data_IF_045402209844
#
_entry.id   IF_045402209844
#
_cell.length_a   1.000
_cell.length_b   1.000
_cell.length_c   1.000
_cell.angle_alpha   90.00
_cell.angle_beta   90.00
_cell.angle_gamma   90.00
#
_symmetry.space_group_name_H-M   'P 1'
#
loop_
_entity.id
_entity.type
_entity.pdbx_description
1 polymer ?
#
# COMPACT_ATOMS: atom_id res chain seq x y z
N UNK A 1 -15.66 -14.16 12.95
CA UNK A 1 -15.50 -13.83 11.42
C UNK A 1 -16.24 -13.11 10.40
N UNK A 2 -17.39 -12.27 10.74
CA UNK A 2 -18.76 -11.22 10.29
C UNK A 2 -17.49 -9.49 10.83
N UNK A 3 -17.48 -9.89 11.89
CA UNK A 3 -16.51 -8.84 12.44
C UNK A 3 -15.00 -8.39 11.53
N UNK A 4 -14.07 -9.32 11.58
CA UNK A 4 -12.79 -9.56 10.84
C UNK A 4 -13.12 -9.28 9.51
N UNK A 5 -13.99 -9.50 9.13
CA UNK A 5 -14.68 -9.29 7.47
C UNK A 5 -14.78 -7.68 6.99
N UNK A 6 -15.72 -7.85 8.02
CA UNK A 6 -15.57 -5.91 8.42
C UNK A 6 -14.54 -5.35 8.14
N UNK A 7 -13.68 -5.44 9.65
CA UNK A 7 -12.22 -4.87 9.72
C UNK A 7 -11.70 -4.79 8.40
N UNK A 8 -11.64 -6.10 7.96
CA UNK A 8 -10.83 -5.76 6.29
C UNK A 8 -11.50 -4.71 5.57
N UNK A 9 -13.30 -4.71 5.42
CA UNK A 9 -13.60 -3.65 4.24
C UNK A 9 -13.25 -2.44 4.92
N UNK A 10 -13.62 -2.13 6.13
CA UNK A 10 -12.95 -0.94 6.41
C UNK A 10 -11.50 -0.24 6.95
N UNK A 11 -10.66 -1.44 7.06
CA UNK A 11 -9.39 -0.90 6.02
C UNK A 11 -9.11 -0.42 4.96
N UNK A 12 -9.94 -1.51 3.38
CA UNK A 12 -9.28 -1.08 2.71
C UNK A 12 -10.48 0.70 2.03
N UNK A 13 -11.41 0.51 2.59
CA UNK A 13 -12.23 1.88 3.10
C UNK A 13 -11.30 2.81 3.03
N UNK A 14 -10.67 2.86 4.30
CA UNK A 14 -9.91 3.80 5.00
C UNK A 14 -8.33 3.67 4.06
N UNK A 15 -7.76 3.29 3.49
CA UNK A 15 -6.56 3.13 2.56
C UNK A 15 -7.31 3.95 1.52
N UNK A 16 -8.50 3.44 0.69
CA UNK A 16 -8.43 4.38 -0.37
C UNK A 16 -8.88 5.60 -0.52
N UNK A 17 -9.46 5.93 0.80
CA UNK A 17 -9.26 7.86 1.30
C UNK A 17 -7.96 8.37 1.62
N UNK A 18 -6.92 7.46 2.05
CA UNK A 18 -5.31 7.75 1.91
C UNK A 18 -4.70 8.01 0.88
N UNK A 19 -5.50 6.67 -0.84
CA UNK A 19 -4.87 7.82 -1.91
C UNK A 19 -5.80 8.90 -2.19
N UNK A 20 -6.88 8.84 -2.44
CA UNK A 20 -7.34 10.13 -2.50
C UNK A 20 -6.40 11.53 -1.93
N UNK A 21 -6.01 11.26 -0.76
CA UNK A 21 -5.66 12.24 -0.18
C UNK A 21 -3.95 12.37 -0.73
N UNK A 22 -3.45 11.21 -1.01
CA UNK A 22 -2.41 11.41 -1.84
C UNK A 22 -2.16 12.25 -3.36
N UNK A 23 -3.30 11.62 -4.05
CA UNK A 23 -3.54 12.23 -4.99
C UNK A 23 -3.62 13.69 -4.83
N UNK A 24 -4.43 14.20 -3.96
CA UNK A 24 -4.89 15.50 -3.89
C UNK A 24 -3.19 16.51 -3.50
N UNK A 25 -2.84 15.79 -2.55
CA UNK A 25 -1.35 16.29 -2.27
C UNK A 25 -0.37 16.18 -3.15
N UNK A 26 -0.37 15.25 -4.36
CA UNK A 26 0.79 15.21 -5.40
C UNK A 26 0.61 16.44 -6.54
N UNK A 27 -0.93 16.57 -6.66
CA UNK A 27 -1.51 17.63 -7.52
C UNK A 27 -1.14 18.72 -6.82
N UNK A 28 -1.29 19.34 -5.69
CA UNK A 28 -0.79 20.12 -5.35
C UNK A 28 0.66 20.39 -5.61
N UNK A 29 1.49 19.40 -4.99
CA UNK A 29 2.57 19.71 -5.18
C UNK A 29 3.52 19.90 -6.65
N UNK A 30 2.74 19.55 -7.71
CA UNK A 30 3.06 19.69 -8.79
C UNK A 30 2.76 20.89 -9.45
N UNK A 31 1.69 22.22 -8.95
CA UNK A 31 1.39 23.00 -9.02
C UNK A 31 2.66 23.78 -8.53
N UNK A 32 2.63 23.74 -7.07
CA UNK A 32 4.16 24.44 -6.31
C UNK A 32 5.28 24.54 -7.29
N UNK A 33 5.46 23.54 -7.83
CA UNK A 33 6.45 22.95 -8.80
C UNK A 33 6.54 23.57 -9.66
N UNK A 34 5.50 24.22 -10.32
CA UNK A 34 4.70 24.53 -11.74
C UNK A 34 5.41 26.53 -11.10
N UNK A 35 4.57 26.76 -10.43
CA UNK A 35 5.85 28.04 -9.72
C UNK A 35 7.16 28.22 -10.02
N UNK A 36 7.54 27.25 -8.89
CA UNK A 36 9.28 27.31 -8.40
C UNK A 36 10.20 27.19 -10.11
N UNK A 37 9.67 26.20 -10.63
CA UNK A 37 10.50 26.32 -11.99
C UNK A 37 10.26 27.31 -12.75
N UNK A 38 8.78 27.99 -12.96
CA UNK A 38 8.42 28.99 -13.43
C UNK A 38 9.46 30.32 -12.95
N UNK A 39 9.56 30.71 -12.39
CA UNK A 39 10.65 31.84 -11.09
C UNK A 39 11.89 31.22 -11.98
N UNK A 40 12.54 29.96 -11.16
CA UNK A 40 13.74 29.57 -11.92
C UNK A 40 14.14 29.65 -13.51
N UNK A 41 13.13 29.58 -14.44
CA UNK A 41 12.79 29.81 -15.68
C UNK A 41 13.18 31.63 -15.68
N UNK A 42 12.45 32.51 -15.42
CA UNK A 42 12.28 33.80 -15.68
C UNK A 42 14.00 34.31 -14.82
N UNK A 43 14.15 34.01 -13.77
CA UNK A 43 15.10 34.72 -13.44
C UNK A 43 16.45 34.20 -14.11
N UNK A 44 16.58 32.84 -14.67
CA UNK A 44 17.95 32.46 -15.62
C UNK A 44 17.77 33.28 -16.53
N UNK A 45 16.52 33.79 -17.27
CA UNK A 45 16.72 34.28 -19.10
C UNK A 45 16.81 36.37 -18.60
N UNK A 46 16.64 36.11 -16.98
CA UNK A 46 17.02 37.97 -16.51
C UNK A 46 18.09 38.04 -16.25
N UNK A 47 19.26 37.25 -16.31
CA UNK A 47 19.99 36.93 -15.41
C UNK A 47 20.18 37.41 -13.73
N UNK A 48 19.36 37.13 -13.15
CA UNK A 48 19.21 37.16 -11.95
C UNK A 48 19.18 36.41 -10.98
N UNK A 49 19.72 36.42 -9.69
CA UNK A 49 19.59 35.11 -8.56
C UNK A 49 18.69 34.35 -8.63
N UNK A 50 18.74 33.36 -8.61
CA UNK A 50 17.69 31.70 -8.56
C UNK A 50 17.97 31.16 -7.44
N UNK A 51 18.67 31.10 -6.81
CA UNK A 51 19.30 30.12 -5.59
C UNK A 51 18.31 29.88 -4.79
N UNK A 52 17.31 31.11 -4.43
CA UNK A 52 16.13 30.39 -3.37
C UNK A 52 15.34 29.86 -4.06
N UNK A 53 15.15 30.31 -5.22
CA UNK A 53 13.73 29.32 -6.35
C UNK A 53 13.92 28.23 -7.22
N UNK A 54 15.52 27.33 -6.47
CA UNK A 54 16.05 26.17 -7.13
C UNK A 54 15.88 25.04 -5.89
N UNK A 55 16.14 26.04 -4.84
CA UNK A 55 16.36 25.38 -3.35
C UNK A 55 14.48 24.97 -2.95
N UNK A 56 14.07 25.81 -3.56
CA UNK A 56 12.25 26.13 -3.11
C UNK A 56 11.94 24.62 -3.93
N UNK A 57 12.15 24.76 -5.42
CA UNK A 57 11.89 23.43 -6.29
C UNK A 57 12.55 22.05 -6.53
N UNK A 58 13.71 21.96 -5.77
CA UNK A 58 14.16 20.99 -5.36
C UNK A 58 13.57 19.98 -3.68
N UNK A 59 13.51 20.95 -3.20
CA UNK A 59 12.78 20.93 -1.95
C UNK A 59 10.94 19.89 -2.70
N UNK A 60 10.10 21.07 -3.38
CA UNK A 60 9.42 20.21 -3.61
C UNK A 60 9.57 18.69 -4.51
N UNK A 61 10.54 18.68 -5.43
CA UNK A 61 10.79 17.13 -6.50
C UNK A 61 11.04 16.49 -5.17
N UNK A 62 11.81 16.56 -3.90
CA UNK A 62 11.85 15.79 -2.52
C UNK A 62 10.79 15.33 -2.36
N UNK A 63 9.51 16.02 -2.32
CA UNK A 63 8.10 15.94 -1.81
C UNK A 63 7.48 15.17 -2.97
N UNK A 64 7.34 15.54 -4.03
CA UNK A 64 7.02 14.76 -5.14
C UNK A 64 7.22 13.13 -5.16
N UNK A 65 8.81 12.98 -5.01
CA UNK A 65 9.72 12.12 -5.11
C UNK A 65 9.11 10.76 -3.85
N UNK A 66 8.65 10.69 -2.59
CA UNK A 66 8.02 10.22 -1.44
C UNK A 66 6.42 9.40 -2.59
N UNK A 67 5.86 10.20 -3.09
CA UNK A 67 4.40 9.76 -3.60
C UNK A 67 4.81 8.63 -4.81
N UNK A 68 5.26 9.31 -5.69
CA UNK A 68 5.53 8.47 -7.04
C UNK A 68 7.33 8.22 -7.21
N UNK A 69 7.59 7.51 -7.66
CA UNK A 69 9.10 7.23 -8.25
C UNK A 69 9.47 8.60 -9.58
N UNK A 70 10.27 9.55 -9.30
CA UNK A 70 10.16 10.82 -10.57
C UNK A 70 11.81 10.15 -11.07
N UNK A 71 11.37 10.81 -11.92
CA UNK A 71 13.60 11.10 -13.06
C UNK A 71 13.13 12.35 -13.64
N UNK A 72 14.59 13.12 -13.29
CA UNK A 72 14.29 14.82 -14.02
C UNK A 72 15.71 14.74 -14.81
N UNK A 73 15.16 15.90 -15.57
CA UNK A 73 15.89 16.42 -16.70
C UNK A 73 15.59 17.75 -17.07
N UNK A 74 16.90 18.42 -17.30
CA UNK A 74 16.42 20.37 -17.44
C UNK A 74 16.82 20.03 -18.92
N UNK A 75 15.86 21.31 -19.15
CA UNK A 75 16.49 22.16 -20.96
C UNK A 75 17.18 23.49 -20.56
N UNK A 76 16.53 23.98 -21.73
CA UNK A 76 16.95 25.70 -21.99
C UNK A 76 16.49 26.20 -21.21
N UNK A 77 17.35 27.51 -20.58
CA UNK A 77 16.75 28.26 -19.43
C UNK A 77 16.44 27.75 -17.85
N UNK A 78 17.18 26.84 -17.73
CA UNK A 78 17.38 25.75 -16.53
C UNK A 78 15.48 24.86 -16.49
N UNK A 79 14.80 24.61 -17.15
CA UNK A 79 13.43 24.46 -17.31
C UNK A 79 13.33 22.95 -16.59
N UNK A 80 12.68 22.40 -16.00
CA UNK A 80 13.26 20.90 -15.33
C UNK A 80 11.73 20.12 -16.10
N UNK A 81 12.02 19.08 -16.45
CA UNK A 81 10.81 17.88 -16.74
C UNK A 81 11.34 16.83 -15.88
N UNK A 82 9.82 16.31 -15.59
CA UNK A 82 9.88 15.24 -14.59
C UNK A 82 8.94 14.07 -15.15
N UNK A 83 9.24 12.92 -14.77
CA UNK A 83 8.72 11.47 -15.83
C UNK A 83 8.47 11.09 -14.36
N UNK A 84 7.68 10.04 -14.40
CA UNK A 84 7.69 8.58 -13.53
C UNK A 84 8.83 7.83 -13.62
N UNK A 85 8.93 7.00 -13.38
CA UNK A 85 10.36 5.61 -12.99
C UNK A 85 9.99 5.08 -13.95
N UNK A 86 8.30 4.58 -14.73
CA UNK A 86 8.36 4.11 -15.66
C UNK A 86 7.96 4.57 -17.25
N UNK A 87 8.22 5.78 -17.28
CA UNK A 87 8.56 6.66 -18.45
C UNK A 87 7.33 7.52 -18.79
N UNK A 88 6.42 7.69 -17.51
CA UNK A 88 5.00 8.67 -18.21
C UNK A 88 5.69 9.54 -17.80
N UNK A 89 5.11 10.88 -18.35
CA UNK A 89 5.41 12.31 -17.99
C UNK A 89 4.47 12.85 -16.89
N UNK A 90 5.23 13.49 -15.94
CA UNK A 90 4.22 14.03 -14.67
C UNK A 90 4.17 15.51 -15.00
N UNK A 91 5.23 16.02 -15.26
CA UNK A 91 5.36 17.54 -15.35
C UNK A 91 5.99 17.83 -16.93
N UNK A 92 5.96 18.68 -17.50
CA UNK A 92 7.18 19.72 -18.69
C UNK A 92 6.94 21.16 -18.75
N UNK A 93 5.43 21.40 -19.02
CA UNK A 93 5.26 22.88 -18.85
C UNK A 93 4.57 23.20 -18.16
N UNK A 94 3.40 22.28 -17.86
CA UNK A 94 2.48 22.02 -17.09
C UNK A 94 2.35 20.80 -16.23
N UNK A 95 1.52 20.57 -15.33
CA UNK A 95 1.64 19.55 -14.58
C UNK A 95 0.72 18.46 -15.27
N UNK A 96 1.33 17.04 -15.15
CA UNK A 96 -0.58 16.54 -15.71
C UNK A 96 -1.38 16.13 -14.64
N UNK A 97 -2.82 16.14 -15.07
CA UNK A 97 -3.48 15.80 -13.57
C UNK A 97 -3.24 14.33 -13.12
N UNK A 98 -2.75 13.97 -12.37
CA UNK A 98 -3.22 12.97 -11.06
C UNK A 98 -4.86 12.91 -10.80
N UNK A 99 -5.01 11.75 -11.24
CA UNK A 99 -6.91 11.45 -11.15
C UNK A 99 -6.98 10.10 -10.58
N UNK A 100 -8.39 10.16 -9.09
CA UNK A 100 -8.59 8.84 -8.85
C UNK A 100 -10.00 9.27 -8.45
N UNK A 101 -10.41 8.20 -8.35
CA UNK A 101 -12.36 7.91 -7.66
C UNK A 101 -12.01 7.20 -6.92
N UNK A 102 -12.21 7.39 -5.69
CA UNK A 102 -12.37 7.14 -4.44
C UNK A 102 -13.73 6.21 -4.34
N UNK A 103 -13.86 4.61 -3.76
CA UNK A 103 -15.11 4.58 -3.60
C UNK A 103 -15.29 4.86 -2.09
N UNK A 104 -16.74 4.84 -2.00
CA UNK A 104 -17.37 5.35 -0.86
C UNK A 104 -17.02 3.39 0.54
N UNK A 105 -17.36 2.69 -0.12
CA UNK A 105 -16.87 2.14 0.47
C UNK A 105 -16.69 0.77 -0.38
N UNK A 106 -16.36 -0.67 0.20
CA UNK A 106 -16.12 -1.92 -0.04
C UNK A 106 -16.92 -3.12 0.78
N UNK A 107 -16.83 -3.69 -0.66
CA UNK A 107 -17.73 -5.72 -0.23
C UNK A 107 -16.45 -6.21 -0.38
N UNK A 108 -16.29 -7.67 -0.38
CA UNK A 108 -15.67 -8.89 -0.23
C UNK A 108 -15.55 -9.14 -1.97
N UNK A 109 -14.62 -9.04 -2.44
CA UNK A 109 -14.21 -9.30 -3.91
C UNK A 109 -14.40 -7.92 -4.98
N UNK A 110 -15.02 -6.71 -4.18
CA UNK A 110 -14.80 -5.66 -5.13
C UNK A 110 -13.48 -5.30 -5.41
N UNK A 111 -13.35 -4.73 -6.74
CA UNK A 111 -12.29 -4.35 -7.00
C UNK A 111 -11.62 -2.95 -6.76
N UNK A 112 -10.89 -2.46 -6.45
CA UNK A 112 -10.25 -0.72 -6.11
C UNK A 112 -9.96 -0.20 -7.14
N UNK A 113 -10.86 0.98 -7.78
CA UNK A 113 -10.24 1.85 -8.69
C UNK A 113 -8.83 1.99 -8.56
N UNK A 114 -8.06 2.17 -10.10
CA UNK A 114 -6.66 2.74 -10.27
C UNK A 114 -6.47 4.21 -10.00
N UNK A 115 -5.40 4.17 -10.01
CA UNK A 115 -5.07 6.18 -10.10
C UNK A 115 -4.11 6.17 -11.14
N UNK A 116 -4.62 7.48 -11.92
CA UNK A 116 -4.14 7.28 -12.86
C UNK A 116 -3.06 8.47 -13.50
N UNK A 117 -2.04 8.82 -14.27
CA UNK A 117 -1.54 10.29 -14.54
C UNK A 117 -1.64 9.90 -16.07
N UNK A 118 -2.30 11.14 -16.44
CA UNK A 118 -2.80 11.42 -17.75
C UNK A 118 -3.07 10.21 -18.51
N UNK A 119 -4.05 9.43 -17.53
CA UNK A 119 -4.79 8.15 -18.17
C UNK A 119 -4.12 6.65 -18.32
N UNK A 120 -2.64 7.07 -17.55
CA UNK A 120 -1.65 5.62 -17.45
C UNK A 120 -2.12 5.66 -16.02
N UNK A 121 -2.38 3.75 -15.95
CA UNK A 121 -2.81 3.55 -14.21
C UNK A 121 -1.51 3.57 -13.45
N UNK A 122 -1.18 3.26 -12.59
CA UNK A 122 -0.22 3.54 -11.89
C UNK A 122 -0.42 1.98 -11.49
N UNK A 123 0.82 1.06 -10.91
CA UNK A 123 0.89 -0.23 -10.99
C UNK A 123 0.89 -0.05 -9.50
N UNK A 124 0.22 -0.99 -8.50
CA UNK A 124 0.17 -1.48 -7.02
C UNK A 124 1.57 -2.22 -7.04
N UNK A 125 1.92 -2.04 -5.87
CA UNK A 125 3.49 -3.01 -5.57
C UNK A 125 3.04 -4.28 -5.14
N UNK A 126 4.09 -5.66 -5.13
CA UNK A 126 3.78 -6.86 -4.72
C UNK A 126 4.54 -7.40 -4.26
N UNK A 127 4.11 -8.38 -3.10
CA UNK A 127 5.18 -8.85 -1.91
C UNK A 127 5.67 -8.23 -0.80
N UNK A 128 5.91 -8.70 -0.11
CA UNK A 128 6.12 -8.48 1.40
C UNK A 128 7.33 -7.85 1.37
N UNK A 129 8.50 -7.73 0.76
CA UNK A 129 9.70 -7.29 -0.05
C UNK A 129 9.21 -6.35 -0.26
N UNK A 130 8.25 -5.87 -0.97
CA UNK A 130 7.10 -4.68 -1.52
C UNK A 130 8.01 -3.94 -2.82
N UNK A 131 7.45 -4.22 -4.06
CA UNK A 131 8.06 -3.47 -5.19
C UNK A 131 7.34 -2.19 -5.79
N UNK A 132 6.76 -1.96 -4.51
CA UNK A 132 5.84 -0.29 -4.24
C UNK A 132 6.84 0.37 -4.28
N UNK A 133 7.04 1.49 -5.71
CA UNK A 133 8.12 2.62 -5.31
C UNK A 133 7.27 4.02 -5.07
N UNK A 134 7.09 4.69 -3.83
CA UNK A 134 6.29 6.19 -3.51
C UNK A 134 5.08 5.41 -2.77
N UNK A 135 4.68 6.29 -2.03
CA UNK A 135 3.06 6.23 -1.12
C UNK A 135 1.85 5.59 -2.45
N UNK A 136 1.52 5.92 -3.43
CA UNK A 136 0.67 5.25 -3.76
C UNK A 136 0.47 4.56 -4.53
N UNK A 137 1.57 3.52 -5.02
CA UNK A 137 1.64 2.26 -5.10
C UNK A 137 1.74 1.23 -4.01
N UNK A 138 2.40 1.83 -2.71
CA UNK A 138 2.57 1.14 -1.47
C UNK A 138 0.46 1.05 -0.99
N UNK A 139 0.11 1.67 -1.03
CA UNK A 139 -1.28 2.38 -0.58
C UNK A 139 -2.18 1.38 -1.69
N UNK A 140 -2.46 1.22 -2.78
CA UNK A 140 -2.61 -0.01 -3.91
C UNK A 140 -2.40 -1.41 -3.59
N UNK A 141 -1.06 -1.56 -3.39
CA UNK A 141 -0.71 -2.70 -2.81
C UNK A 141 -1.54 -3.21 -1.19
N UNK A 142 -1.76 -2.58 -0.75
CA UNK A 142 -1.87 -2.66 1.31
C UNK A 142 -3.64 -2.68 0.43
N UNK A 143 -4.56 -1.98 -0.25
CA UNK A 143 -5.40 -2.57 -0.98
C UNK A 143 -6.25 -3.33 -1.48
N UNK A 144 -5.42 -3.68 -2.43
CA UNK A 144 -5.54 -4.91 -2.99
C UNK A 144 -5.10 -5.99 -3.17
N UNK A 145 -3.65 -5.70 -2.61
CA UNK A 145 -3.15 -7.41 -2.66
C UNK A 145 -3.27 -8.03 -0.85
N UNK A 146 -3.26 -7.38 0.24
CA UNK A 146 -2.97 -7.58 1.21
C UNK A 146 -4.27 -7.83 1.96
N UNK A 147 -5.31 -7.00 2.00
CA UNK A 147 -6.25 -7.02 1.99
C UNK A 147 -7.17 -7.60 1.58
N UNK A 148 -7.32 -8.08 0.61
CA UNK A 148 -8.21 -8.74 -0.63
C UNK A 148 -7.52 -10.05 -0.25
N UNK A 149 -6.56 -10.63 -0.10
CA UNK A 149 -6.14 -11.68 0.68
C UNK A 149 -6.29 -12.37 1.91
N UNK A 150 -6.68 -11.44 2.97
CA UNK A 150 -6.65 -11.60 4.24
C UNK A 150 -8.27 -11.54 4.07
N UNK A 151 -9.14 -11.10 3.02
CA UNK A 151 -10.50 -11.62 2.96
C UNK A 151 -11.06 -12.97 2.38
N UNK A 152 -9.79 -13.06 1.71
CA UNK A 152 -10.27 -14.67 0.97
C UNK A 152 -9.80 -15.47 2.09
N UNK A 153 -8.59 -15.62 2.89
CA UNK A 153 -8.37 -16.52 4.26
C UNK A 153 -9.58 -16.07 4.55
N UNK A 154 -10.02 -15.12 5.44
CA UNK A 154 -11.14 -14.76 6.45
C UNK A 154 -12.36 -16.43 5.73
N UNK A 155 -12.64 -15.64 4.24
CA UNK A 155 -13.84 -16.29 4.02
C UNK A 155 -13.74 -18.66 4.11
N UNK A 156 -12.22 -19.02 3.27
CA UNK A 156 -11.83 -19.88 3.26
C UNK A 156 -11.91 -20.86 4.81
N UNK A 157 -11.56 -20.06 5.74
CA UNK A 157 -12.00 -20.02 7.72
C UNK A 157 -13.15 -20.04 7.92
N UNK A 158 -14.07 -19.56 7.48
CA UNK A 158 -15.50 -19.57 6.94
C UNK A 158 -15.99 -20.71 6.24
N UNK A 159 -15.82 -21.14 5.74
CA UNK A 159 -16.18 -22.30 5.03
C UNK A 159 -15.61 -23.77 5.69
N UNK A 160 -14.75 -23.74 6.59
CA UNK A 160 -14.55 -24.70 7.54
C UNK A 160 -15.55 -24.65 8.92
N UNK A 161 -15.77 -24.23 9.47
CA UNK A 161 -16.75 -24.90 10.12
C UNK A 161 -18.56 -25.12 9.55
N UNK A 162 -19.13 -24.48 8.76
CA UNK A 162 -20.19 -24.60 7.48
C UNK A 162 -19.58 -25.93 6.94
N UNK A 163 -18.88 -26.26 6.42
CA UNK A 163 -18.42 -27.55 5.99
C UNK A 163 -18.65 -28.82 7.38
N UNK A 164 -17.34 -28.49 8.43
CA UNK A 164 -17.54 -29.42 9.55
C UNK A 164 -18.96 -29.73 10.43
N UNK A 165 -19.85 -28.70 10.50
CA UNK A 165 -21.23 -28.79 10.97
C UNK A 165 -22.32 -29.11 9.97
N UNK A 166 -21.83 -29.15 8.60
CA UNK A 166 -22.96 -29.78 7.75
C UNK A 166 -23.62 -31.49 7.92
N UNK A 167 -24.93 -31.11 8.17
CA UNK A 167 -25.87 -32.70 8.27
C UNK A 167 -25.91 -33.33 6.69
N UNK A 168 -25.51 -34.41 6.96
CA UNK A 168 -25.29 -35.70 6.20
C UNK A 168 -26.74 -36.77 5.91
N UNK A 169 -27.06 -36.89 5.38
CA UNK A 169 -28.26 -37.85 5.03
C UNK A 169 -28.15 -39.51 3.80
N UNK A 170 -28.29 -40.74 4.05
CA UNK A 170 -28.20 -41.19 2.94
C UNK A 170 -28.68 -40.86 1.21
N UNK A 171 -28.37 -41.18 0.33
CA UNK A 171 -28.86 -40.37 -1.14
C UNK A 171 -29.03 -38.83 -0.87
N UNK A 172 -29.05 -38.06 -0.04
CA UNK A 172 -29.52 -36.60 -0.32
C UNK A 172 -27.70 -35.88 -0.37
N UNK A 173 -27.70 -34.81 -0.74
CA UNK A 173 -26.93 -33.59 -0.60
C UNK A 173 -26.37 -33.31 0.93
N UNK A 174 -25.21 -33.09 1.03
CA UNK A 174 -24.63 -32.43 2.52
C UNK A 174 -25.53 -31.14 2.08
N UNK A 175 -25.87 -30.85 3.75
CA UNK A 175 -26.62 -29.55 3.90
C UNK A 175 -26.10 -28.65 4.78
N UNK A 176 -25.86 -27.56 5.37
CA UNK A 176 -25.54 -26.27 6.32
C UNK A 176 -26.24 -26.85 7.54
N UNK A 177 -26.11 -27.12 8.20
CA UNK A 177 -25.91 -27.34 9.98
C UNK A 177 -26.37 -26.34 10.82
N UNK A 178 -25.20 -26.65 11.81
CA UNK A 178 -25.01 -25.18 12.71
C UNK A 178 -24.50 -23.78 12.30
N UNK A 179 -23.98 -23.91 11.47
CA UNK A 179 -23.33 -22.90 10.70
C UNK A 179 -23.87 -22.81 9.30
N UNK A 180 -24.43 -21.74 9.18
CA UNK A 180 -25.21 -21.26 7.42
C UNK A 180 -24.77 -19.92 7.07
N UNK A 181 -24.73 -19.69 5.84
CA UNK A 181 -24.89 -18.87 4.90
C UNK A 181 -25.35 -18.48 4.05
N UNK A 182 -26.14 -17.44 2.56
CA UNK A 182 -26.30 -17.17 1.65
C UNK A 182 -27.38 -18.12 0.86
N UNK A 183 -26.54 -18.59 0.32
CA UNK A 183 -26.74 -20.10 -0.52
C UNK A 183 -26.78 -21.30 0.33
N UNK A 184 -27.67 -21.78 1.71
CA UNK A 184 -27.68 -22.49 2.21
C UNK A 184 -29.33 -22.85 1.29
N UNK A 185 -29.63 -24.19 1.51
CA UNK A 185 -28.96 -25.08 2.84
C UNK A 185 -27.74 -25.91 1.60
N UNK A 186 -27.68 -25.68 0.42
CA UNK A 186 -26.06 -26.22 -0.16
C UNK A 186 -24.85 -26.00 1.04
N UNK A 187 -23.77 -26.80 1.27
CA UNK A 187 -22.55 -26.66 1.60
C UNK A 187 -21.57 -25.53 0.61
N UNK A 188 -20.71 -25.23 0.52
CA UNK A 188 -19.61 -24.65 -0.11
C UNK A 188 -19.13 -25.99 -0.87
N UNK A 189 -18.84 -25.25 -2.24
CA UNK A 189 -18.27 -26.30 -2.30
C UNK A 189 -16.42 -26.64 -1.92
N UNK A 190 -16.11 -27.39 -2.20
CA UNK A 190 -14.87 -27.94 -1.79
C UNK A 190 -14.15 -27.58 -2.51
N UNK A 191 -12.87 -26.51 -1.95
CA UNK A 191 -11.78 -26.02 -3.10
C UNK A 191 -11.76 -24.89 -3.35
N UNK A 192 -12.98 -24.32 -3.72
CA UNK A 192 -13.76 -23.00 -4.11
C UNK A 192 -13.98 -22.02 -3.32
N UNK A 193 -13.14 -21.03 -3.48
CA UNK A 193 -13.61 -19.82 -2.52
C UNK A 193 -14.75 -19.07 -2.96
N UNK A 194 -15.55 -18.64 -1.89
CA UNK A 194 -17.23 -18.25 -1.92
C UNK A 194 -16.63 -16.91 -1.27
N UNK A 195 -16.34 -15.54 -2.20
CA UNK A 195 -16.15 -14.16 -1.96
C UNK A 195 -17.07 -14.17 -0.97
N UNK A 196 -17.00 -13.87 0.23
CA UNK A 196 -17.97 -13.16 1.29
C UNK A 196 -17.99 -13.95 2.14
N UNK A 197 -17.99 -15.33 2.25
CA UNK A 197 -18.77 -16.05 2.94
C UNK A 197 -18.29 -15.68 4.60
N UNK A 198 -17.20 -15.18 4.86
CA UNK A 198 -17.16 -15.02 5.99
C UNK A 198 -17.79 -13.53 6.68
N UNK A 199 -18.39 -12.91 5.72
CA UNK A 199 -19.29 -11.53 6.13
C UNK A 199 -21.00 -12.20 6.63
N UNK A 200 -21.09 -13.36 5.77
CA UNK A 200 -22.79 -13.69 5.36
C UNK A 200 -22.85 -15.12 6.60
N UNK A 201 -21.94 -15.66 6.84
CA UNK A 201 -21.89 -16.66 7.88
C UNK A 201 -22.79 -16.14 9.17
N UNK A 202 -23.81 -17.57 9.20
CA UNK A 202 -24.26 -17.00 10.67
C UNK A 202 -24.47 -18.75 11.28
N UNK A 203 -25.16 -18.31 12.32
CA UNK A 203 -26.31 -19.64 13.33
C UNK A 203 -27.85 -19.61 12.42
N UNK A 204 -27.40 -20.71 12.35
CA UNK A 204 -28.80 -21.63 11.48
C UNK A 204 -29.77 -21.33 12.52
N UNK A 205 -30.97 -20.39 11.84
CA UNK A 205 -31.97 -19.94 12.96
C UNK A 205 -33.03 -21.15 13.42
N UNK A 206 -32.90 -22.27 12.69
CA UNK A 206 -33.73 -23.39 12.70
C UNK A 206 -32.94 -24.20 14.44
N UNK A 207 -31.32 -23.70 14.91
CA UNK A 207 -30.86 -24.31 15.82
C UNK A 207 -30.93 -23.08 17.16
N UNK A 208 -31.33 -21.97 16.77
CA UNK A 208 -30.90 -20.64 17.40
C UNK A 208 -32.44 -20.29 18.54
N UNK A 209 -32.26 -20.73 19.96
CA UNK A 209 -33.24 -20.43 20.89
C UNK A 209 -33.46 -19.00 20.71
N UNK A 210 -33.08 -18.30 20.43
CA UNK A 210 -33.39 -16.72 20.53
C UNK A 210 -34.49 -16.01 19.41
N UNK A 211 -34.21 -16.91 18.43
CA UNK A 211 -35.00 -16.74 17.19
C UNK A 211 -36.33 -17.98 17.21
N UNK A 212 -36.43 -18.92 18.30
CA UNK A 212 -37.24 -19.73 17.84
C UNK A 212 -37.01 -20.99 17.71
N UNK A 213 -35.61 -20.95 17.60
CA UNK A 213 -35.26 -22.51 16.78
C UNK A 213 -35.20 -23.59 18.47
N UNK A 214 -34.68 -24.55 17.51
CA UNK A 214 -34.66 -26.08 18.70
C UNK A 214 -33.12 -26.09 18.91
N UNK A 215 -32.32 -25.80 19.79
CA UNK A 215 -30.87 -26.60 20.07
C UNK A 215 -30.91 -27.75 20.26
N UNK A 216 -31.82 -28.64 20.60
CA UNK A 216 -31.70 -30.04 20.17
C UNK A 216 -31.36 -30.56 18.94
N UNK A 217 -31.72 -29.49 17.96
CA UNK A 217 -31.34 -30.09 16.23
C UNK A 217 -29.83 -30.43 15.93
N UNK A 218 -29.01 -29.86 16.89
CA UNK A 218 -27.40 -29.93 17.30
C UNK A 218 -27.03 -31.49 17.64
N UNK A 219 -27.93 -32.13 18.38
CA UNK A 219 -27.73 -32.75 18.97
C UNK A 219 -28.38 -34.02 18.11
N UNK A 220 -29.42 -33.83 17.47
CA UNK A 220 -29.97 -34.55 17.21
C UNK A 220 -29.98 -34.66 15.73
N UNK A 221 -29.55 -33.86 15.13
CA UNK A 221 -29.59 -33.18 13.19
C UNK A 221 -31.41 -33.05 12.94
N UNK A 222 -31.51 -33.12 11.64
CA UNK A 222 -32.72 -32.47 11.15
C UNK A 222 -33.18 -31.07 10.90
N UNK A 223 -31.96 -30.20 11.23
CA UNK A 223 -32.74 -28.63 10.84
C UNK A 223 -32.81 -28.76 9.02
N UNK A 224 -31.99 -29.92 8.42
CA UNK A 224 -33.08 -29.62 6.69
C UNK A 224 -34.06 -31.15 6.63
N UNK A 225 -34.77 -31.24 7.40
CA UNK A 225 -35.99 -32.09 7.41
C UNK A 225 -35.68 -33.40 7.99
N UNK A 226 -35.85 -34.46 7.66
CA UNK A 226 -36.58 -35.55 8.74
C UNK A 226 -35.88 -36.50 8.19
N UNK A 227 -35.07 -36.56 6.70
CA UNK A 227 -33.89 -37.03 6.25
C UNK A 227 -32.79 -36.83 6.69
N UNK A 228 -32.25 -35.83 7.68
CA UNK A 228 -31.01 -35.46 8.45
C UNK A 228 -31.08 -35.77 9.84
N UNK A 229 -32.91 -36.53 10.46
CA UNK A 229 -32.05 -36.74 11.60
C UNK A 229 -30.94 -37.77 11.49
N UNK A 230 -30.40 -37.95 12.81
CA UNK A 230 -29.86 -38.77 12.95
C UNK A 230 -29.41 -39.59 14.66
N UNK A 231 -30.87 -38.58 15.27
CA UNK A 231 -30.73 -39.25 16.60
C UNK A 231 -32.19 -40.36 16.12
N UNK A 232 -32.11 -41.44 15.34
CA UNK A 232 -33.61 -42.02 15.10
C UNK A 232 -34.28 -42.58 16.29
N UNK A 233 -33.58 -42.66 17.34
CA UNK A 233 -34.51 -43.26 18.49
C UNK A 233 -34.42 -42.71 19.30
N UNK A 234 -34.22 -40.98 19.74
CA UNK A 234 -34.49 -40.01 20.40
C UNK A 234 -34.23 -40.18 21.60
N UNK A 235 -32.87 -41.05 21.58
CA UNK A 235 -31.79 -41.19 23.18
C UNK A 235 -31.22 -39.90 23.45
N UNK A 236 -31.80 -39.70 25.04
CA UNK A 236 -31.50 -38.49 25.36
C UNK A 236 -29.94 -38.32 25.87
N UNK A 237 -29.14 -39.21 25.51
CA UNK A 237 -27.78 -39.30 25.59
C UNK A 237 -26.92 -39.51 24.07
N UNK A 238 -27.64 -38.85 23.43
CA UNK A 238 -27.34 -39.29 22.05
C UNK A 238 -25.99 -38.09 21.83
N UNK A 239 -24.73 -38.91 21.46
CA UNK A 239 -23.83 -37.70 21.73
C UNK A 239 -22.69 -37.44 20.21
N UNK A 240 -22.77 -39.07 19.30
CA UNK A 240 -22.47 -39.01 18.01
C UNK A 240 -22.09 -37.74 17.20
N UNK A 241 -23.15 -37.01 16.67
CA UNK A 241 -23.21 -35.91 16.10
C UNK A 241 -22.37 -34.96 16.54
N UNK A 242 -22.10 -34.43 17.97
CA UNK A 242 -21.62 -33.46 18.87
C UNK A 242 -20.06 -34.47 18.92
N UNK A 243 -19.73 -35.44 18.65
CA UNK A 243 -18.54 -36.14 18.47
C UNK A 243 -17.72 -35.78 16.78
N UNK A 244 -18.49 -36.29 16.30
CA UNK A 244 -18.46 -36.03 14.89
C UNK A 244 -18.01 -34.86 14.08
N UNK A 245 -18.95 -33.81 14.95
CA UNK A 245 -18.36 -32.12 14.76
C UNK A 245 -17.28 -31.67 14.89
N UNK A 246 -16.80 -32.17 16.15
CA UNK A 246 -15.06 -32.02 17.23
C UNK A 246 -14.42 -32.77 15.89
N UNK A 247 -14.27 -34.09 15.25
CA UNK A 247 -13.97 -34.68 14.49
C UNK A 247 -13.39 -34.46 13.17
N UNK A 248 -14.44 -33.88 12.70
CA UNK A 248 -14.37 -33.21 11.63
C UNK A 248 -13.74 -31.31 11.16
N UNK A 249 -13.45 -31.04 12.61
CA UNK A 249 -12.92 -29.97 12.44
C UNK A 249 -10.94 -29.51 12.56
N UNK A 250 -10.87 -31.21 13.03
CA UNK A 250 -9.50 -31.83 13.05
C UNK A 250 -9.22 -32.56 11.63
N UNK A 251 -10.06 -32.62 10.90
CA UNK A 251 -9.82 -33.51 9.87
C UNK A 251 -9.33 -32.39 8.65
N UNK A 252 -8.19 -32.59 7.51
CA UNK A 252 -8.00 -32.11 6.68
C UNK A 252 -9.00 -31.91 5.99
N UNK A 253 -9.53 -30.38 4.90
CA UNK A 253 -10.50 -30.34 4.12
C UNK A 253 -9.38 -29.39 2.84
N UNK A 254 -10.05 -29.79 1.51
CA UNK A 254 -9.44 -28.83 1.02
C UNK A 254 -9.74 -27.50 0.62
N UNK A 255 -8.50 -26.55 0.74
CA UNK A 255 -9.29 -24.97 0.42
C UNK A 255 -8.97 -24.53 -1.02
N UNK A 256 -9.01 -23.27 -1.19
CA UNK A 256 -9.56 -22.80 -3.12
C UNK A 256 -7.21 -22.28 -2.61
N UNK A 257 -6.41 -22.80 -3.89
CA UNK A 257 -5.06 -21.97 -3.64
C UNK A 257 -5.12 -20.59 -3.50
N UNK A 258 -6.03 -20.26 -4.65
CA UNK A 258 -6.16 -18.60 -4.46
C UNK A 258 -5.63 -17.79 -3.20
N UNK A 259 -6.64 -18.43 -2.03
CA UNK A 259 -6.38 -18.15 -0.71
C UNK A 259 -5.03 -18.19 -0.39
N UNK A 260 -4.21 -18.88 -1.17
CA UNK A 260 -2.34 -18.62 -0.61
C UNK A 260 -1.92 -18.49 0.91
N UNK A 261 -2.56 -19.87 1.39
CA UNK A 261 -1.73 -20.59 2.65
C UNK A 261 -1.32 -22.14 2.74
N UNK A 262 -2.57 -23.05 2.22
CA UNK A 262 -2.46 -24.26 2.03
C UNK A 262 -3.51 -24.37 1.46
N UNK A 263 -3.55 -25.91 0.51
CA UNK A 263 -4.31 -26.02 -0.12
C UNK A 263 -5.16 -27.36 0.17
N UNK A 264 -4.45 -28.09 1.65
CA UNK A 264 -5.35 -28.77 2.56
C UNK A 264 -4.67 -29.14 3.82
N UNK A 265 -5.74 -28.51 4.64
CA UNK A 265 -4.95 -28.68 6.58
C UNK A 265 -6.54 -28.70 7.01
N UNK A 266 -6.63 -28.84 7.93
CA UNK A 266 -7.58 -28.57 9.53
C UNK A 266 -7.82 -27.37 9.23
N UNK A 267 -9.20 -27.03 10.05
CA UNK A 267 -9.45 -25.66 10.27
C UNK A 267 -9.12 -24.67 10.85
N UNK A 268 -8.67 -25.21 11.94
CA UNK A 268 -7.40 -24.67 13.00
C UNK A 268 -6.54 -24.38 12.80
N UNK A 269 -5.65 -25.17 11.52
CA UNK A 269 -3.86 -25.26 11.37
C UNK A 269 -4.77 -24.00 9.65
N UNK A 270 -5.28 -24.24 9.07
CA UNK A 270 -5.40 -23.25 8.30
C UNK A 270 -5.39 -21.42 8.68
N UNK A 271 -6.55 -21.62 9.75
CA UNK A 271 -6.61 -20.12 10.62
C UNK A 271 -4.95 -19.82 11.05
N UNK A 272 -4.62 -20.64 11.80
CA UNK A 272 -3.39 -20.33 12.19
C UNK A 272 -2.08 -20.17 11.22
N UNK A 273 -2.03 -20.46 10.38
CA UNK A 273 -1.10 -20.25 8.76
C UNK A 273 -1.32 -18.94 8.29
N UNK A 274 -3.16 -18.78 7.83
CA UNK A 274 -3.46 -17.54 7.88
C UNK A 274 -3.18 -16.38 8.56
N UNK A 275 -2.87 -16.45 9.84
CA UNK A 275 -2.80 -15.53 10.71
C UNK A 275 -0.53 -15.76 10.69
N UNK A 276 -0.41 -16.99 10.27
CA UNK A 276 1.65 -16.79 10.20
C UNK A 276 1.88 -15.96 8.82
N UNK A 277 0.86 -16.19 7.24
CA UNK A 277 1.08 -15.51 6.23
C UNK A 277 1.08 -14.05 6.62
N UNK A 278 0.53 -13.65 7.22
CA UNK A 278 0.34 -11.86 7.48
C UNK A 278 1.64 -11.53 8.77
N UNK A 279 2.20 -12.48 9.61
CA UNK A 279 2.67 -11.84 10.49
C UNK A 279 4.26 -12.14 9.00
N UNK A 280 4.16 -12.87 8.07
CA UNK A 280 5.64 -12.88 7.29
C UNK A 280 5.48 -11.43 6.30
N UNK A 281 4.27 -11.48 5.86
CA UNK A 281 4.35 -10.43 4.98
C UNK A 281 4.78 -9.17 6.06
N UNK A 282 4.00 -8.70 7.42
CA UNK A 282 4.47 -7.68 7.77
C UNK A 282 6.30 -8.02 8.75
N UNK A 283 6.43 -9.04 8.40
CA UNK A 283 7.91 -8.96 8.82
C UNK A 283 8.99 -8.61 7.94
N UNK A 284 8.78 -9.22 6.51
CA UNK A 284 9.19 -9.22 5.41
C UNK A 284 9.51 -7.42 4.85
N UNK A 285 8.12 -6.67 5.06
CA UNK A 285 7.90 -5.48 5.39
C UNK A 285 9.00 -4.61 5.91
N UNK A 286 8.69 -5.30 7.41
CA UNK A 286 9.91 -4.45 8.06
C UNK A 286 11.32 -4.36 7.20
N UNK A 287 11.71 -5.34 7.40
CA UNK A 287 12.74 -5.49 6.92
C UNK A 287 13.44 -5.11 5.54
N UNK A 288 12.39 -4.61 4.62
CA UNK A 288 12.69 -3.96 3.68
C UNK A 288 12.45 -2.39 3.78
N UNK A 289 11.74 -2.29 4.93
CA UNK A 289 12.27 -0.83 5.45
C UNK A 289 12.89 -0.25 5.62
N UNK A 290 13.90 -1.72 6.65
CA UNK A 290 14.97 -1.05 7.47
C UNK A 290 16.33 -0.88 6.26
N UNK A 291 15.72 -1.97 5.39
CA UNK A 291 16.99 -1.92 4.45
C UNK A 291 17.28 -0.77 3.19
N UNK A 292 15.87 0.11 3.22
CA UNK A 292 15.65 0.89 2.25
C UNK A 292 15.78 2.50 2.81
N UNK A 293 15.91 2.68 4.67
CA UNK A 293 16.59 3.49 4.95
C UNK A 293 17.67 3.36 5.47
N UNK A 294 18.36 2.11 5.20
CA UNK A 294 20.02 2.45 5.62
C UNK A 294 20.50 2.77 4.11
N UNK A 295 19.86 2.16 2.97
CA UNK A 295 19.94 3.13 1.39
C UNK A 295 19.86 4.45 1.35
N UNK A 296 18.67 4.69 1.63
CA UNK A 296 18.28 6.09 1.89
C UNK A 296 19.58 7.07 2.24
N UNK A 297 20.09 6.52 3.80
CA UNK A 297 20.97 7.19 4.37
C UNK A 297 22.48 7.36 3.90
N UNK A 298 22.88 6.43 2.93
CA UNK A 298 23.60 5.95 2.53
C UNK A 298 24.12 6.85 1.14
N UNK A 299 23.06 7.01 0.38
CA UNK A 299 22.75 7.68 -0.55
C UNK A 299 22.72 9.23 -0.59
N UNK A 300 22.15 9.31 1.03
CA UNK A 300 22.23 10.83 1.23
C UNK A 300 23.67 11.64 1.56
N UNK A 301 23.96 10.44 2.18
CA UNK A 301 25.87 10.41 2.58
C UNK A 301 26.65 11.23 1.06
N UNK A 302 26.81 10.03 0.34
CA UNK A 302 27.15 9.81 -0.20
C UNK A 302 26.83 11.26 -1.29
N UNK A 303 25.61 11.80 -1.76
CA UNK A 303 25.38 12.89 -2.38
C UNK A 303 25.68 13.85 -1.67
N UNK A 304 25.76 14.35 -0.17
CA UNK A 304 26.34 15.02 0.45
C UNK A 304 28.19 14.89 0.38
N UNK A 305 28.45 14.08 0.42
CA UNK A 305 30.17 14.11 0.00
C UNK A 305 30.57 14.28 -1.19
N UNK A 306 29.61 14.60 -1.92
CA UNK A 306 29.60 14.49 -3.84
C UNK A 306 28.94 16.42 -3.72
N UNK A 307 28.32 16.66 -3.49
CA UNK A 307 27.96 18.62 -4.11
C UNK A 307 27.89 18.83 -3.05
N UNK A 308 28.49 18.88 -1.35
CA UNK A 308 29.04 19.22 -0.26
C UNK A 308 30.14 20.14 -0.63
N UNK A 309 29.57 21.57 0.19
CA UNK A 309 30.83 22.98 0.24
C UNK A 309 31.93 22.14 0.99
N UNK A 310 33.04 21.64 0.38
CA UNK A 310 34.17 21.28 1.34
C UNK A 310 34.65 23.17 1.85
N UNK A 311 34.75 23.71 3.28
CA UNK A 311 35.15 24.49 3.90
C UNK A 311 36.35 24.86 3.73
N UNK A 312 37.54 23.59 3.57
CA UNK A 312 38.95 23.84 3.07
C UNK A 312 38.90 24.30 1.89
N UNK A 313 38.54 23.81 0.84
CA UNK A 313 38.25 24.34 -0.40
C UNK A 313 38.07 25.84 -0.70
N UNK A 314 36.83 25.89 -0.12
CA UNK A 314 36.29 27.42 -0.06
C UNK A 314 36.96 28.29 0.84
N UNK A 315 37.75 28.13 2.00
CA UNK A 315 38.60 29.13 2.58
C UNK A 315 40.09 29.04 1.82
N UNK A 316 40.27 28.36 0.97
CA UNK A 316 41.53 27.86 0.09
C UNK A 316 40.70 28.99 -1.11
N UNK A 317 39.43 28.85 -1.82
CA UNK A 317 39.31 29.86 -2.52
C UNK A 317 39.31 31.61 -2.11
N UNK A 318 38.62 31.79 -0.91
CA UNK A 318 38.25 32.79 -0.55
C UNK A 318 39.86 33.64 -0.10
N UNK A 319 40.88 32.44 0.19
CA UNK A 319 41.83 33.45 0.57
C UNK A 319 42.96 34.02 -0.74
N UNK A 320 42.85 32.77 -1.50
CA UNK A 320 43.10 33.19 -3.15
C UNK A 320 42.25 34.29 -3.57
N UNK A 321 40.87 34.50 -3.13
CA UNK A 321 40.23 35.94 -3.72
C UNK A 321 40.59 37.09 -2.63
N UNK A 322 41.36 36.76 -1.80
CA UNK A 322 41.87 37.94 -1.08
C UNK A 322 43.00 38.51 -0.95
N UNK A 323 43.90 37.47 -1.50
CA UNK A 323 45.47 37.58 -2.18
C UNK A 323 45.42 38.40 -3.50
N UNK A 324 44.10 38.24 -4.38
CA UNK A 324 44.10 38.59 -5.82
C UNK A 324 43.44 40.15 -5.68
N UNK A 325 42.80 40.43 -4.53
CA UNK A 325 42.41 41.50 -4.57
C UNK A 325 43.11 42.77 -3.51
N UNK A 326 43.83 42.05 -2.72
CA UNK A 326 44.83 42.72 -2.20
C UNK A 326 46.26 42.87 -3.67
N UNK A 327 46.56 42.28 -4.14
CA UNK A 327 47.46 42.16 -5.80
C UNK A 327 46.71 43.31 -6.23
N UNK A 328 45.63 43.20 -6.56
CA UNK A 328 44.53 44.56 -7.36
C UNK A 328 44.91 45.51 -6.69
N UNK A 329 44.52 45.83 -5.24
CA UNK A 329 44.45 46.90 -4.89
C UNK A 329 46.02 47.48 -4.78
N UNK A 330 46.81 46.54 -4.61
CA UNK A 330 48.14 47.25 -5.21
C UNK A 330 48.74 47.57 -5.94
N UNK A 331 48.16 47.38 -7.38
CA UNK A 331 48.80 47.78 -8.60
C UNK A 331 47.54 48.61 -8.83
N UNK A 332 46.47 48.86 -8.18
CA UNK A 332 45.86 50.27 -8.45
C UNK A 332 46.68 51.36 -8.00
N UNK A 333 46.88 51.09 -6.59
CA UNK A 333 48.16 52.13 -5.96
C UNK A 333 49.16 52.31 -6.23
N UNK A 334 49.96 51.06 -7.36
CA UNK A 334 51.26 51.60 -7.93
C UNK A 334 51.00 52.50 -9.30
N UNK A 335 50.07 52.16 -9.71
CA UNK A 335 49.38 53.23 -11.06
C UNK A 335 48.89 54.12 -10.50
N UNK A 336 48.25 54.45 -9.43
CA UNK A 336 47.97 55.71 -9.00
C UNK A 336 49.16 56.77 -8.61
N UNK A 337 50.20 55.91 -8.00
CA UNK A 337 51.55 56.68 -7.34
C UNK A 337 52.72 56.94 -8.93
N UNK A 338 52.12 56.12 -9.85
CA UNK A 338 52.99 56.28 -11.50
C UNK A 338 51.85 57.37 -12.00
N UNK A 339 50.68 57.73 -11.99
CA UNK A 339 50.06 58.80 -12.58
C UNK A 339 49.95 60.12 -11.98
N UNK A 340 50.33 59.95 -10.57
CA UNK A 340 50.46 61.17 -9.91
C UNK A 340 52.38 61.34 -10.18
N UNK A 341 53.14 60.71 -10.21
CA UNK A 341 54.35 60.92 -11.15
C UNK A 341 54.34 61.56 -11.88
N UNK A 342 53.86 61.03 -12.78
CA UNK A 342 53.61 61.59 -14.19
C UNK A 342 52.79 62.89 -14.46
N UNK A 343 52.01 63.15 -13.69
CA UNK A 343 51.00 65.25 -12.94
C UNK A 343 52.18 65.59 -12.72
N UNK A 344 52.82 65.25 -11.74
CA UNK A 344 54.44 66.14 -11.30
C UNK A 344 55.03 66.47 -11.93
N UNK A 345 55.40 65.77 -13.18
CA UNK A 345 56.82 65.81 -14.19
C UNK A 345 56.23 66.48 -15.33
N UNK A 346 54.75 66.81 -15.51
CA UNK A 346 54.55 67.87 -16.54
C UNK A 346 53.89 68.68 -15.90
N UNK A 347 53.37 69.32 -14.97
CA UNK A 347 53.44 70.43 -14.16
C UNK A 347 54.44 71.51 -13.92
#
# INVERSE_FOLDING_TARGET
>A
LNEGSKAVQDFRTQTDGQIATAVDDLNSLLGQFQDANTAVMSGTRSGTDVSDALDQRDALLKKISNYVPVSTFTRGDNDMVITTGDGTTLFETIPRTVTFAASAGYTAGAAGNAVYIDNVPISAGAGGNTSASGTLAGLLQLRDGVASTMQSQLDETARGPITAFAETAPSMANAAGLFTWSGAPAVPAAGTLVTGLAASISVNAAMDPSTGGNPTLLRDGGANGAAYVANTGGGASYSTLLVAYGDRLDQPMTFDPAAGVSATSSVSDYAANSIGWFEGVRQQASTASDAKEALASRSAEALSNATGVNVDQEMSLLLDLEHTYQASARMMKTVDDMMTALLNAVG
#
